data_IF_482403169410
#
_entry.id   IF_482403169410
#
_cell.length_a   1.000
_cell.length_b   1.000
_cell.length_c   1.000
_cell.angle_alpha   90.00
_cell.angle_beta   90.00
_cell.angle_gamma   90.00
#
_symmetry.space_group_name_H-M   'P 1'
#
loop_
_entity.id
_entity.type
_entity.pdbx_description
1 polymer ?
#
# COMPACT_ATOMS: atom_id res chain seq x y z
N UNK A 1 13.27 14.93 -13.18
CA UNK A 1 12.97 13.70 -13.01
C UNK A 1 11.24 13.88 -13.55
N UNK A 2 11.02 12.52 -14.39
CA UNK A 2 9.45 12.44 -14.47
C UNK A 2 8.29 12.30 -13.17
N UNK A 3 7.34 13.09 -13.07
CA UNK A 3 6.30 12.64 -12.18
C UNK A 3 6.24 11.82 -12.28
N UNK A 4 5.60 10.62 -11.03
CA UNK A 4 4.67 9.34 -10.93
C UNK A 4 3.48 9.46 -11.74
N UNK A 5 3.42 7.98 -12.36
CA UNK A 5 2.08 8.07 -13.22
C UNK A 5 0.78 8.11 -12.01
N UNK A 6 1.22 7.83 -11.11
CA UNK A 6 0.56 7.71 -10.02
C UNK A 6 1.01 7.47 -8.82
N UNK A 7 0.23 6.94 -7.67
CA UNK A 7 0.59 7.12 -6.27
C UNK A 7 -0.29 5.61 -5.50
N UNK A 8 0.62 4.40 -5.05
CA UNK A 8 -0.06 3.29 -4.53
C UNK A 8 -0.06 3.80 -2.90
N UNK A 9 -0.97 3.83 -1.54
CA UNK A 9 -0.90 4.01 -0.73
C UNK A 9 -0.80 2.66 0.16
N UNK A 10 0.45 2.78 1.07
CA UNK A 10 0.20 1.16 1.98
C UNK A 10 -1.15 1.39 3.46
N UNK A 11 -1.43 0.04 3.46
CA UNK A 11 -2.23 -0.34 4.62
C UNK A 11 -2.14 0.14 6.02
N UNK A 12 -0.74 0.88 6.02
CA UNK A 12 -0.19 1.49 7.35
C UNK A 12 -0.70 3.03 7.49
N UNK A 13 -0.74 3.45 5.93
CA UNK A 13 -1.07 5.13 5.88
C UNK A 13 -2.48 5.27 6.24
N UNK A 14 -2.70 4.42 5.83
CA UNK A 14 -4.48 4.48 5.41
C UNK A 14 -5.44 4.43 7.27
N UNK A 15 -4.29 3.64 7.34
CA UNK A 15 -5.00 3.34 9.20
C UNK A 15 -4.38 4.49 9.89
N UNK A 16 -3.33 5.27 9.52
CA UNK A 16 -2.69 6.31 10.51
C UNK A 16 -3.56 7.79 10.14
N UNK A 17 -4.27 7.29 8.94
CA UNK A 17 -5.57 8.42 8.57
C UNK A 17 -6.54 8.59 9.59
N UNK A 18 -7.22 6.85 8.94
CA UNK A 18 -8.64 6.55 10.31
C UNK A 18 -7.94 7.68 11.86
N UNK A 19 -6.85 7.06 12.49
CA UNK A 19 -6.71 7.17 13.82
C UNK A 19 -6.24 8.78 13.82
N UNK A 20 -6.02 9.90 12.77
CA UNK A 20 -6.14 11.17 12.63
C UNK A 20 -4.68 11.74 13.11
N UNK A 21 -3.43 10.79 13.15
CA UNK A 21 -1.80 10.87 12.74
C UNK A 21 -1.36 11.68 11.45
N UNK A 22 -2.45 10.84 10.45
CA UNK A 22 -1.61 11.80 9.37
C UNK A 22 -2.66 11.77 8.32
N UNK A 23 -2.88 13.49 7.96
CA UNK A 23 -4.53 14.43 7.30
C UNK A 23 -4.42 14.19 5.89
N UNK A 24 -5.20 14.51 5.72
CA UNK A 24 -5.33 14.33 3.85
C UNK A 24 -4.61 15.64 3.00
N UNK A 25 -3.91 16.62 4.28
CA UNK A 25 -2.89 17.70 3.38
C UNK A 25 -1.72 17.21 3.25
N UNK A 26 -1.75 16.75 4.15
CA UNK A 26 0.32 15.65 4.07
C UNK A 26 0.32 14.99 2.98
N UNK A 27 -0.74 13.69 2.64
CA UNK A 27 -1.00 13.12 1.56
C UNK A 27 -0.67 14.25 0.25
N UNK A 28 -1.44 15.11 0.27
CA UNK A 28 -1.44 15.87 -0.84
C UNK A 28 -0.40 17.01 -1.01
N UNK A 29 0.34 17.01 0.14
CA UNK A 29 1.73 17.83 -0.38
C UNK A 29 2.85 16.79 -0.79
N UNK A 30 2.64 15.57 -0.77
CA UNK A 30 3.86 14.92 -1.28
C UNK A 30 2.66 14.28 -2.89
N UNK A 31 1.92 13.88 -2.89
CA UNK A 31 1.40 13.78 -4.51
C UNK A 31 1.04 14.66 -5.37
N UNK A 32 0.73 15.88 -4.63
CA UNK A 32 0.10 17.07 -5.08
C UNK A 32 -0.97 16.68 -6.03
N UNK A 33 -0.84 16.97 -7.49
CA UNK A 33 -2.20 16.55 -8.43
C UNK A 33 -1.90 14.72 -8.66
N UNK A 34 -1.13 14.19 -8.31
CA UNK A 34 -0.77 12.84 -8.94
C UNK A 34 -2.19 12.05 -8.65
N UNK A 35 -2.79 10.81 -8.83
CA UNK A 35 -4.10 10.51 -9.00
C UNK A 35 -3.29 9.09 -7.58
N UNK A 36 -4.42 8.46 -6.63
CA UNK A 36 -3.84 7.99 -5.50
C UNK A 36 -4.67 6.53 -5.72
N UNK A 37 -4.09 5.82 -5.89
CA UNK A 37 -4.83 4.03 -5.95
C UNK A 37 -5.11 3.28 -4.47
N UNK A 38 -5.73 2.54 -5.34
CA UNK A 38 -5.91 1.47 -3.69
C UNK A 38 -5.54 0.05 -4.52
N UNK A 39 -4.52 -0.91 -3.35
CA UNK A 39 -5.47 -2.25 -3.92
C UNK A 39 -5.56 -3.01 -3.56
N UNK A 40 -6.65 -4.20 -4.01
CA UNK A 40 -7.35 -4.78 -3.87
C UNK A 40 -6.64 -5.68 -2.17
N UNK A 41 -5.21 -5.59 -2.36
CA UNK A 41 -4.98 -6.47 -0.76
C UNK A 41 -4.85 -5.07 0.41
N UNK A 42 -4.74 -4.32 0.46
CA UNK A 42 -4.90 -3.40 1.59
C UNK A 42 -6.61 -3.62 1.65
N UNK A 43 -7.37 -3.50 0.54
CA UNK A 43 -8.96 -3.47 1.46
C UNK A 43 -9.15 -4.93 2.19
N UNK A 44 -8.53 -5.92 1.75
CA UNK A 44 -8.16 -8.01 2.37
C UNK A 44 -7.94 -7.14 3.76
N UNK A 45 -6.96 -6.71 3.78
CA UNK A 45 -6.13 -6.05 5.20
C UNK A 45 -6.87 -5.35 5.82
N UNK A 46 -7.30 -4.07 5.56
CA UNK A 46 -8.21 -3.51 6.24
C UNK A 46 -9.89 -4.26 6.63
N UNK A 47 -10.29 -5.02 5.52
CA UNK A 47 -11.49 -5.41 5.99
C UNK A 47 -11.94 -6.65 6.68
N UNK A 48 -10.07 -7.37 6.90
CA UNK A 48 -9.92 -8.65 7.95
C UNK A 48 -9.90 -8.13 9.09
N UNK A 49 -8.75 -7.10 9.62
CA UNK A 49 -9.09 -5.98 10.44
C UNK A 49 -10.11 -5.81 11.21
N UNK A 50 -11.20 -5.13 10.47
CA UNK A 50 -12.39 -4.83 11.02
C UNK A 50 -12.99 -6.05 11.76
N UNK A 51 -12.98 -7.09 10.72
CA UNK A 51 -13.70 -8.23 11.32
C UNK A 51 -13.13 -8.81 12.87
N UNK A 52 -12.06 -8.73 13.49
CA UNK A 52 -11.20 -8.82 14.16
C UNK A 52 -11.70 -7.86 15.43
N UNK A 53 -12.26 -6.58 14.90
CA UNK A 53 -11.91 -5.81 15.84
C UNK A 53 -13.28 -6.12 16.77
N UNK A 54 -13.68 -5.92 18.16
CA UNK A 54 -14.42 -6.08 19.69
C UNK A 54 -15.16 -4.45 19.72
N UNK A 55 -14.57 -3.98 19.44
CA UNK A 55 -14.81 -2.52 20.39
C UNK A 55 -15.96 -1.72 19.09
N UNK A 56 -16.80 -1.33 19.22
CA UNK A 56 -17.94 -1.01 17.97
C UNK A 56 -17.53 0.50 17.81
N UNK A 57 -17.16 1.27 18.50
CA UNK A 57 -16.48 2.80 18.05
C UNK A 57 -15.29 2.80 17.20
N UNK A 58 -14.61 1.62 17.62
CA UNK A 58 -13.11 1.76 16.55
C UNK A 58 -13.41 0.73 15.80
N UNK A 59 -14.54 0.10 15.57
CA UNK A 59 -15.23 -1.01 14.11
C UNK A 59 -16.09 0.24 13.27
N UNK A 60 -16.97 1.12 13.80
CA UNK A 60 -17.20 1.90 13.17
C UNK A 60 -16.49 3.31 12.06
N UNK A 61 -15.46 3.83 12.79
CA UNK A 61 -14.31 4.36 12.37
C UNK A 61 -13.20 3.78 11.16
N UNK A 62 -13.30 2.71 11.79
CA UNK A 62 -12.47 1.91 10.54
C UNK A 62 -13.41 1.23 9.01
N UNK A 63 -14.97 0.82 9.37
CA UNK A 63 -15.89 0.71 8.64
C UNK A 63 -15.99 2.25 7.03
N UNK A 64 -16.04 2.88 8.22
CA UNK A 64 -16.16 4.61 7.47
C UNK A 64 -14.85 4.92 6.36
N UNK A 65 -13.13 4.86 7.42
CA UNK A 65 -12.12 4.69 6.33
C UNK A 65 -12.47 3.55 4.55
N UNK A 66 -13.02 2.19 5.08
CA UNK A 66 -12.88 1.48 4.56
C UNK A 66 -13.83 1.88 3.39
N UNK A 67 -15.18 2.68 3.78
CA UNK A 67 -16.09 2.54 2.50
C UNK A 67 -14.75 4.18 1.99
N UNK A 68 -14.60 4.83 2.30
CA UNK A 68 -13.78 6.12 1.79
C UNK A 68 -12.67 5.33 0.76
N UNK A 69 -12.00 3.90 1.10
CA UNK A 69 -10.73 3.78 0.27
C UNK A 69 -11.92 2.89 -0.69
N UNK A 70 -13.01 2.03 -0.76
CA UNK A 70 -13.73 1.75 -1.92
C UNK A 70 -13.65 2.53 -3.12
N UNK A 71 -13.98 3.88 -2.88
CA UNK A 71 -14.34 5.12 -3.74
C UNK A 71 -13.05 5.43 -4.28
N UNK A 72 -12.27 5.57 -4.23
CA UNK A 72 -10.76 5.37 -4.64
C UNK A 72 -10.45 4.72 -5.98
N UNK A 73 -9.42 4.79 -7.02
CA UNK A 73 -9.28 4.25 -8.08
C UNK A 73 -8.42 2.78 -7.35
N UNK A 74 -9.18 1.78 -8.02
CA UNK A 74 -8.73 0.50 -7.39
C UNK A 74 -7.58 -0.35 -8.76
N UNK A 75 -6.39 -0.97 -8.28
CA UNK A 75 -5.76 -1.75 -9.11
C UNK A 75 -6.46 -2.66 -9.12
N UNK A 76 -6.59 -3.52 -10.24
CA UNK A 76 -6.40 -4.87 -10.49
C UNK A 76 -5.10 -5.74 -9.97
N UNK A 77 -5.22 -7.07 -9.83
CA UNK A 77 -4.48 -8.15 -9.83
C UNK A 77 -4.25 -8.70 -10.88
N UNK A 78 -3.70 -8.75 -12.09
CA UNK A 78 -3.70 -9.39 -13.14
C UNK A 78 -2.51 -10.71 -13.55
N UNK A 79 -2.61 -11.39 -14.76
CA UNK A 79 -1.94 -12.17 -14.85
C UNK A 79 -0.48 -11.60 -14.61
N UNK A 80 -0.29 -10.50 -15.36
CA UNK A 80 1.24 -9.52 -15.26
C UNK A 80 1.48 -9.04 -13.88
N UNK A 81 0.93 -9.21 -12.87
CA UNK A 81 0.67 -8.77 -11.56
C UNK A 81 1.51 -9.96 -10.72
N UNK A 82 0.87 -11.16 -11.30
CA UNK A 82 1.45 -12.35 -11.00
C UNK A 82 2.77 -12.74 -11.28
N UNK A 83 3.16 -12.62 -12.15
CA UNK A 83 4.34 -12.55 -12.63
C UNK A 83 5.28 -11.72 -12.03
N UNK A 84 5.12 -10.46 -12.06
CA UNK A 84 6.08 -9.45 -11.47
C UNK A 84 6.06 -10.14 -9.95
N UNK A 85 5.10 -10.90 -9.03
CA UNK A 85 5.15 -10.79 -7.74
C UNK A 85 6.06 -11.87 -7.55
N UNK A 86 5.81 -13.08 -8.59
CA UNK A 86 6.99 -14.54 -8.23
C UNK A 86 8.61 -13.99 -8.81
N UNK A 87 8.57 -12.89 -9.84
CA UNK A 87 10.01 -12.58 -10.13
C UNK A 87 10.21 -11.54 -8.81
N UNK A 88 9.64 -10.95 -8.07
CA UNK A 88 10.25 -10.52 -7.22
C UNK A 88 10.52 -11.07 -5.86
N UNK A 89 9.51 -11.94 -5.84
CA UNK A 89 9.84 -12.98 -4.31
C UNK A 89 11.15 -13.75 -4.56
N UNK A 90 11.04 -14.69 -6.23
CA UNK A 90 12.68 -15.26 -6.57
C UNK A 90 13.73 -14.41 -6.06
N UNK A 91 13.94 -13.08 -6.15
CA UNK A 91 14.37 -11.95 -6.36
C UNK A 91 15.23 -11.91 -4.26
N UNK A 92 14.40 -11.75 -3.78
CA UNK A 92 14.18 -11.78 -2.39
C UNK A 92 15.18 -13.06 -1.66
N UNK A 93 14.32 -14.40 -2.26
CA UNK A 93 15.30 -15.33 -1.77
C UNK A 93 16.40 -15.57 -2.04
N UNK A 94 16.99 -15.10 -3.67
CA UNK A 94 18.47 -14.91 -3.82
C UNK A 94 19.20 -13.85 -3.21
N UNK A 95 18.53 -13.35 -2.74
CA UNK A 95 19.13 -11.96 -1.53
C UNK A 95 19.65 -12.51 -0.24
N UNK A 96 19.08 -14.15 0.18
CA UNK A 96 18.58 -14.22 1.42
C UNK A 96 17.52 -13.75 2.36
N UNK A 97 16.53 -13.42 1.73
CA UNK A 97 15.54 -12.84 2.64
C UNK A 97 14.77 -13.97 2.45
N UNK A 98 13.90 -14.19 3.12
CA UNK A 98 12.81 -15.20 4.05
C UNK A 98 11.34 -13.99 3.40
N UNK A 99 10.63 -14.82 2.00
CA UNK A 99 9.28 -14.18 1.67
C UNK A 99 8.34 -14.88 2.20
N UNK A 100 8.38 -15.39 2.90
CA UNK A 100 6.52 -15.95 3.96
C UNK A 100 6.06 -15.37 4.24
N UNK A 101 6.63 -14.06 5.18
CA UNK A 101 6.66 -12.62 6.05
C UNK A 101 5.91 -11.74 5.18
N UNK A 102 6.21 -11.37 3.80
CA UNK A 102 6.10 -10.76 2.93
C UNK A 102 4.91 -10.65 2.07
N UNK A 103 4.28 -12.01 2.08
CA UNK A 103 3.56 -11.83 0.96
C UNK A 103 2.53 -10.62 -0.02
N UNK A 104 2.24 -10.11 0.76
CA UNK A 104 1.04 -9.07 1.10
C UNK A 104 1.74 -7.85 0.12
N UNK A 105 2.93 -7.54 1.06
CA UNK A 105 3.81 -6.43 0.49
C UNK A 105 4.29 -6.53 -0.76
N UNK A 106 4.90 -8.05 -1.49
CA UNK A 106 5.10 -8.38 -2.51
C UNK A 106 3.99 -8.24 -3.05
N UNK A 107 2.86 -8.14 -3.55
CA UNK A 107 1.61 -8.42 -4.35
C UNK A 107 1.65 -6.36 -4.34
N UNK A 108 1.83 -5.87 -3.43
CA UNK A 108 1.75 -4.43 -3.58
C UNK A 108 2.92 -3.56 -4.06
N UNK A 109 4.00 -4.23 -3.73
CA UNK A 109 4.80 -3.99 -4.76
C UNK A 109 4.88 -4.31 -6.10
N UNK A 110 4.68 -5.31 -6.27
CA UNK A 110 4.42 -5.90 -8.06
C UNK A 110 3.53 -4.93 -8.46
N UNK A 111 2.32 -4.34 -8.18
CA UNK A 111 1.56 -3.59 -8.76
C UNK A 111 1.91 -1.87 -8.88
N UNK A 112 2.76 -1.95 -7.98
CA UNK A 112 3.43 -0.56 -7.85
C UNK A 112 4.39 -0.48 -8.97
N UNK A 113 5.37 -1.61 -9.39
CA UNK A 113 6.58 -2.39 -10.34
C UNK A 113 5.90 -1.79 -11.66
N UNK A 114 4.65 -3.11 -11.87
CA UNK A 114 4.02 -2.97 -12.67
C UNK A 114 3.32 -1.67 -13.30
N UNK A 115 2.88 -0.79 -12.60
CA UNK A 115 2.15 0.05 -12.82
C UNK A 115 3.24 1.34 -13.27
N UNK A 116 4.21 1.28 -12.68
CA UNK A 116 5.32 2.73 -12.53
C UNK A 116 5.20 3.64 -11.56
N UNK A 117 4.25 3.23 -10.75
CA UNK A 117 3.67 3.95 -9.30
C UNK A 117 5.07 4.26 -8.43
N UNK A 118 4.60 5.26 -7.59
CA UNK A 118 5.53 5.33 -6.20
C UNK A 118 4.90 4.88 -5.21
N UNK A 119 4.69 4.01 -4.28
CA UNK A 119 4.54 3.41 -3.09
C UNK A 119 4.50 4.52 -1.81
N UNK A 120 3.52 4.93 -1.32
CA UNK A 120 3.90 5.50 0.03
C UNK A 120 3.57 4.35 1.16
N UNK A 121 4.39 4.68 2.10
CA UNK A 121 4.52 3.67 3.36
C UNK A 121 5.47 4.49 4.65
N UNK A 122 4.50 4.21 5.71
CA UNK A 122 5.43 4.43 6.53
C UNK A 122 6.48 3.47 6.94
N UNK A 123 6.56 2.19 6.76
CA UNK A 123 7.29 1.33 6.89
C UNK A 123 8.68 0.99 5.53
N UNK A 124 8.85 2.03 5.10
CA UNK A 124 10.17 1.90 4.08
C UNK A 124 11.34 1.01 3.95
N UNK A 125 11.67 0.64 5.18
CA UNK A 125 12.34 -0.82 5.33
C UNK A 125 11.64 -2.01 4.94
N UNK A 126 10.38 -1.75 5.08
CA UNK A 126 10.04 -3.88 4.13
C UNK A 126 9.85 -3.57 3.07
N UNK A 127 10.26 -2.16 2.25
CA UNK A 127 10.33 -2.25 0.92
C UNK A 127 11.62 -1.76 0.42
N UNK A 128 12.74 -1.89 1.04
CA UNK A 128 14.02 -1.23 0.41
C UNK A 128 14.86 -2.00 -0.59
N UNK A 129 14.58 -3.15 -0.44
CA UNK A 129 15.34 -4.17 -1.22
C UNK A 129 14.13 -4.73 -2.19
N UNK A 130 13.09 -4.17 -2.23
CA UNK A 130 12.49 -4.54 -3.29
C UNK A 130 13.04 -4.08 -5.13
N UNK A 131 13.34 -4.56 -5.71
CA UNK A 131 14.23 -4.10 -6.92
C UNK A 131 13.08 -3.42 -7.83
N UNK A 132 13.48 -2.21 -8.33
CA UNK A 132 12.73 -1.46 -9.28
C UNK A 132 11.44 -0.94 -8.82
N UNK A 133 11.22 -0.62 -7.39
CA UNK A 133 10.02 -0.03 -6.37
C UNK A 133 10.51 1.05 -6.27
N UNK A 134 9.96 2.14 -6.69
CA UNK A 134 9.98 3.50 -6.19
C UNK A 134 9.03 3.72 -4.71
N UNK A 135 9.13 4.03 -4.09
CA UNK A 135 8.91 4.66 -2.38
C UNK A 135 9.08 5.77 -2.21
N UNK A 136 8.44 6.76 -0.97
CA UNK A 136 8.34 7.87 -0.42
C UNK A 136 8.39 7.32 1.00
N UNK A 137 8.83 7.36 1.86
CA UNK A 137 9.04 7.30 3.22
C UNK A 137 8.06 8.80 3.77
N UNK A 138 7.02 8.07 4.83
CA UNK A 138 5.51 8.83 5.75
C UNK A 138 5.97 8.64 6.17
N UNK A 139 6.67 10.12 7.55
CA UNK A 139 6.37 9.92 8.67
C UNK A 139 4.78 9.96 8.86
N UNK A 140 4.53 9.04 10.41
CA UNK A 140 3.52 8.73 11.29
C UNK A 140 3.91 9.39 12.91
N UNK A 141 3.60 10.46 13.41
CA UNK A 141 3.76 10.41 14.74
C UNK A 141 2.34 9.97 15.45
#
# INVERSE_FOLDING_TARGET
MAQPVGFLIDTNLWIAIERGKLSAADIHGLTKQAPIFVSPVNLAEIRFGIELMRNAKQKERASATFRRMRRKPLLHITAETAEVSGVLAAKLVKSGRGHDFRVQDLWLAAQAVQQQFTLLTANAKDFQDIPNLKFVAVNVS
#
